data_IF_996885230488
#
_entry.id   IF_996885230488
#
_cell.length_a   1.000
_cell.length_b   1.000
_cell.length_c   1.000
_cell.angle_alpha   90.00
_cell.angle_beta   90.00
_cell.angle_gamma   90.00
#
_symmetry.space_group_name_H-M   'P 1'
#
loop_
_entity.id
_entity.type
_entity.pdbx_description
1 polymer ?
#
# COMPACT_ATOMS: atom_id res chain seq x y z
N UNK A 1 -16.87 19.29 42.25
CA UNK A 1 -16.80 19.09 40.56
C UNK A 1 -14.93 19.53 39.99
N UNK A 2 -14.64 18.64 39.27
CA UNK A 2 -13.82 18.69 38.13
C UNK A 2 -12.30 19.38 39.15
N UNK A 3 -11.49 18.07 38.70
CA UNK A 3 -11.08 17.68 37.15
C UNK A 3 -9.81 16.41 37.51
N UNK A 4 -9.85 15.56 37.12
CA UNK A 4 -9.30 14.42 37.13
C UNK A 4 -8.85 14.12 35.11
N UNK A 5 -8.07 15.14 34.77
CA UNK A 5 -6.96 14.26 33.32
C UNK A 5 -5.87 13.86 33.78
N UNK A 6 -6.11 12.51 33.49
CA UNK A 6 -5.42 11.50 32.99
C UNK A 6 -4.49 12.22 31.57
N UNK A 7 -2.88 12.25 31.31
CA UNK A 7 -2.09 13.13 30.93
C UNK A 7 -2.28 11.61 30.43
N UNK A 8 -2.33 10.96 28.41
CA UNK A 8 -1.82 10.45 27.87
C UNK A 8 -0.23 10.34 27.65
N UNK A 9 0.50 9.60 28.25
CA UNK A 9 1.92 9.20 28.12
C UNK A 9 2.16 8.89 26.49
N UNK A 10 2.24 10.09 25.14
CA UNK A 10 2.07 9.65 24.29
C UNK A 10 4.22 9.29 24.43
N UNK A 11 4.66 8.17 23.99
CA UNK A 11 6.06 8.40 24.27
C UNK A 11 6.77 8.82 22.83
N UNK A 12 7.50 10.02 23.18
CA UNK A 12 8.05 10.99 22.42
C UNK A 12 9.15 10.32 21.65
N UNK A 13 10.12 9.18 22.20
CA UNK A 13 11.13 8.51 21.65
C UNK A 13 10.77 8.22 20.38
N UNK A 14 9.53 7.35 20.21
CA UNK A 14 8.89 6.58 18.59
C UNK A 14 9.20 7.97 17.44
N UNK A 15 9.29 9.08 17.97
CA UNK A 15 8.97 10.17 16.59
C UNK A 15 10.27 10.90 16.71
N UNK A 16 11.46 10.79 17.65
CA UNK A 16 12.41 10.80 17.27
C UNK A 16 13.66 10.33 16.79
N UNK A 17 13.19 8.55 16.58
CA UNK A 17 14.53 7.86 16.45
C UNK A 17 14.42 8.11 14.93
N UNK A 18 16.16 8.91 15.04
CA UNK A 18 16.75 9.39 13.69
C UNK A 18 17.65 8.55 12.94
N UNK A 19 17.63 7.62 13.65
CA UNK A 19 18.57 6.31 13.28
C UNK A 19 17.78 5.61 11.85
N UNK A 20 18.89 6.42 10.61
CA UNK A 20 19.09 5.67 9.51
C UNK A 20 19.30 4.39 9.64
N UNK A 21 18.47 3.24 8.68
CA UNK A 21 18.85 1.71 8.25
C UNK A 21 18.37 1.73 7.20
N UNK A 22 19.39 1.30 6.51
CA UNK A 22 19.70 0.99 5.13
C UNK A 22 18.59 0.01 5.29
N UNK A 23 17.54 -0.10 4.34
CA UNK A 23 16.63 -1.15 3.82
C UNK A 23 17.29 -1.69 2.55
N UNK A 24 18.55 -1.56 1.63
CA UNK A 24 19.06 -2.05 0.60
C UNK A 24 18.83 -4.04 0.47
N UNK A 25 18.98 -4.46 1.87
CA UNK A 25 19.25 -6.00 1.49
C UNK A 25 17.85 -6.32 2.89
N UNK A 26 17.04 -5.19 3.26
CA UNK A 26 16.13 -6.22 4.03
C UNK A 26 15.21 -7.22 3.45
N UNK A 27 14.27 -7.89 4.51
CA UNK A 27 13.36 -8.66 3.62
C UNK A 27 12.28 -7.97 3.85
N UNK A 28 11.64 -8.63 2.86
CA UNK A 28 9.93 -8.30 2.45
C UNK A 28 8.66 -9.43 3.32
N UNK A 29 8.18 -9.29 4.16
CA UNK A 29 6.77 -10.09 3.92
C UNK A 29 6.05 -9.28 3.26
N UNK A 30 5.20 -9.68 2.41
CA UNK A 30 4.25 -9.65 1.43
C UNK A 30 2.96 -10.25 1.83
N UNK A 31 1.45 -9.73 1.93
CA UNK A 31 0.83 -10.40 2.35
C UNK A 31 -0.76 -9.96 1.69
N UNK A 32 -1.26 -10.87 0.90
CA UNK A 32 -2.64 -9.67 0.92
C UNK A 32 -3.96 -10.66 0.69
N UNK A 33 -5.09 -10.04 -0.20
CA UNK A 33 -6.73 -10.72 -0.43
C UNK A 33 -7.03 -9.96 -1.76
N UNK A 34 -6.88 -11.05 -2.69
CA UNK A 34 -7.39 -10.46 -3.94
C UNK A 34 -9.16 -10.94 -4.03
N UNK A 35 -9.57 -12.19 -3.50
CA UNK A 35 -11.23 -12.37 -3.23
C UNK A 35 -12.11 -11.95 -2.34
N UNK A 36 -12.78 -11.90 -1.75
CA UNK A 36 -13.71 -11.32 -0.65
C UNK A 36 -15.00 -11.81 -1.42
N UNK A 37 -15.99 -12.01 -0.53
CA UNK A 37 -17.19 -12.47 -0.37
C UNK A 37 -18.17 -11.10 -0.39
N UNK A 38 -17.81 -9.86 0.21
CA UNK A 38 -18.81 -8.66 0.44
C UNK A 38 -18.07 -7.59 -0.66
N UNK A 39 -16.80 -7.63 -0.33
CA UNK A 39 -15.97 -6.14 -1.21
C UNK A 39 -15.81 -6.54 -2.73
N UNK A 40 -15.44 -5.35 -3.23
CA UNK A 40 -14.82 -5.55 -5.33
C UNK A 40 -13.93 -6.74 -4.48
N UNK A 41 -13.53 -7.47 -6.02
CA UNK A 41 -12.03 -7.90 -5.87
C UNK A 41 -11.00 -7.22 -6.25
N UNK A 42 -9.96 -7.41 -6.02
CA UNK A 42 -8.57 -6.85 -6.08
C UNK A 42 -7.63 -7.56 -7.15
N UNK A 43 -7.92 -7.69 -8.27
CA UNK A 43 -7.60 -8.96 -8.93
C UNK A 43 -5.40 -8.70 -9.33
N UNK A 44 -5.43 -7.36 -9.27
CA UNK A 44 -3.86 -6.82 -9.35
C UNK A 44 -3.08 -7.41 -7.95
N UNK A 45 -3.41 -7.51 -7.09
CA UNK A 45 -3.31 -8.06 -5.70
C UNK A 45 -1.95 -8.97 -5.63
N UNK A 46 -2.34 -10.06 -6.32
CA UNK A 46 -1.49 -11.24 -6.95
C UNK A 46 -0.25 -10.82 -7.37
N UNK A 47 -0.43 -9.94 -8.52
CA UNK A 47 0.79 -9.89 -9.62
C UNK A 47 1.73 -8.38 -8.47
N UNK A 48 0.67 -7.66 -7.77
CA UNK A 48 1.79 -6.60 -6.86
C UNK A 48 3.15 -7.69 -5.72
N UNK A 49 2.10 -8.82 -4.75
CA UNK A 49 3.08 -9.70 -4.02
C UNK A 49 4.21 -10.10 -5.12
N UNK A 50 3.96 -10.90 -6.15
CA UNK A 50 4.75 -11.27 -6.65
C UNK A 50 6.00 -10.78 -7.19
N UNK A 51 6.24 -9.00 -7.74
CA UNK A 51 6.81 -8.09 -8.39
C UNK A 51 7.47 -8.05 -6.80
N UNK A 52 6.91 -7.35 -6.07
CA UNK A 52 7.85 -6.75 -4.83
C UNK A 52 8.63 -8.23 -4.55
N UNK A 53 8.36 -9.43 -3.79
CA UNK A 53 9.30 -10.72 -3.76
C UNK A 53 9.78 -11.13 -4.63
N UNK A 54 9.84 -10.68 -6.30
CA UNK A 54 10.81 -11.05 -7.73
C UNK A 54 11.83 -9.82 -7.38
N UNK A 55 11.55 -8.52 -7.09
CA UNK A 55 12.47 -7.57 -6.80
C UNK A 55 13.57 -7.82 -5.43
N UNK A 56 12.53 -8.08 -4.23
CA UNK A 56 13.23 -8.00 -3.16
C UNK A 56 13.08 -9.32 -2.23
N UNK A 57 14.37 -10.29 -1.64
CA UNK A 57 14.19 -10.98 -0.73
C UNK A 57 13.17 -11.11 0.41
N UNK A 58 11.81 -12.24 0.13
CA UNK A 58 11.07 -12.33 0.76
C UNK A 58 10.37 -13.17 0.34
N UNK A 59 8.69 -13.74 1.41
CA UNK A 59 8.19 -14.32 1.14
C UNK A 59 6.88 -13.79 0.69
N UNK A 60 5.95 -14.23 -0.18
CA UNK A 60 4.66 -13.71 -0.59
C UNK A 60 3.52 -14.74 0.24
N UNK A 61 2.28 -14.05 0.57
CA UNK A 61 1.12 -15.20 1.08
C UNK A 61 -0.68 -14.45 0.69
N UNK A 62 -1.14 -15.51 -0.28
CA UNK A 62 -2.16 -14.41 -0.72
C UNK A 62 -3.49 -15.44 -0.03
N UNK A 63 -4.68 -14.85 -0.56
CA UNK A 63 -5.93 -14.98 0.11
C UNK A 63 -6.08 -15.95 1.02
N UNK A 64 -6.32 -17.64 1.53
CA UNK A 64 -6.54 -17.98 2.52
C UNK A 64 -4.93 -18.11 3.44
N UNK A 65 -3.73 -17.82 3.41
CA UNK A 65 -2.76 -17.78 3.75
C UNK A 65 -2.50 -16.62 4.77
N UNK A 66 -3.37 -15.47 4.09
CA UNK A 66 -3.51 -14.00 4.37
C UNK A 66 -4.13 -14.10 5.75
N UNK A 67 -3.48 -14.72 6.70
CA UNK A 67 -4.28 -14.68 7.80
C UNK A 67 -3.80 -14.02 9.52
N UNK A 68 -4.34 -13.63 10.19
CA UNK A 68 -3.64 -13.22 11.49
C UNK A 68 -2.62 -14.19 11.68
N UNK A 69 -2.71 -15.16 11.45
CA UNK A 69 -1.94 -16.24 12.58
C UNK A 69 -1.02 -16.59 11.57
N UNK A 70 -1.20 -16.79 10.78
CA UNK A 70 0.04 -16.58 9.49
C UNK A 70 0.98 -15.16 9.53
N UNK A 71 0.43 -14.23 9.77
CA UNK A 71 1.28 -12.50 9.47
C UNK A 71 2.15 -13.23 10.96
N UNK A 72 1.40 -13.81 11.93
CA UNK A 72 2.33 -13.60 13.31
C UNK A 72 3.52 -14.91 13.21
N UNK A 73 3.11 -15.80 11.97
CA UNK A 73 4.11 -17.05 12.34
C UNK A 73 5.33 -16.85 11.63
N UNK A 74 5.05 -15.94 10.46
CA UNK A 74 6.39 -15.60 9.51
C UNK A 74 6.89 -15.01 10.17
N UNK A 75 6.46 -13.90 10.79
CA UNK A 75 6.93 -13.03 11.70
C UNK A 75 7.88 -13.33 12.74
N UNK A 76 7.62 -14.51 13.64
CA UNK A 76 8.09 -14.63 14.37
C UNK A 76 9.65 -15.74 14.24
N UNK A 77 9.43 -16.15 12.96
CA UNK A 77 10.42 -17.37 12.10
C UNK A 77 11.33 -16.50 11.64
N UNK A 78 11.12 -15.14 11.21
CA UNK A 78 11.82 -14.35 9.84
C UNK A 78 11.61 -12.77 10.45
N UNK A 79 13.01 -12.02 10.85
CA UNK A 79 12.54 -10.50 11.30
C UNK A 79 12.39 -9.42 10.35
N UNK A 80 11.10 -9.73 10.11
CA UNK A 80 10.93 -8.97 8.05
C UNK A 80 10.98 -7.42 8.50
N UNK A 81 11.86 -6.62 8.26
CA UNK A 81 11.87 -5.41 8.09
C UNK A 81 11.26 -4.27 7.12
N UNK A 82 10.55 -5.20 6.40
CA UNK A 82 9.26 -4.45 5.62
C UNK A 82 7.88 -5.68 5.69
N UNK A 83 6.94 -5.06 5.68
CA UNK A 83 5.49 -5.64 6.00
C UNK A 83 4.62 -5.13 5.05
N UNK A 84 4.06 -5.55 3.99
CA UNK A 84 3.64 -5.32 2.76
C UNK A 84 2.34 -6.10 2.95
N UNK A 85 1.19 -5.43 2.76
CA UNK A 85 -0.03 -5.60 2.89
C UNK A 85 -1.18 -5.10 1.89
N UNK A 86 -1.65 -6.00 0.83
CA UNK A 86 -2.53 -5.68 0.06
C UNK A 86 -3.45 -6.38 -0.18
N UNK A 87 -4.29 -4.91 0.14
CA UNK A 87 -5.54 -5.39 0.54
C UNK A 87 -6.85 -4.45 1.04
N UNK A 88 -8.12 -4.51 1.03
CA UNK A 88 -8.75 -3.65 1.33
C UNK A 88 -9.00 -3.08 2.89
N UNK A 89 -8.92 -1.51 3.01
CA UNK A 89 -8.50 -0.92 4.42
C UNK A 89 -9.30 -0.30 4.66
N UNK A 90 -9.88 0.28 5.77
CA UNK A 90 -10.89 1.24 5.70
C UNK A 90 -10.53 2.03 7.51
N UNK A 91 -9.95 3.34 6.95
CA UNK A 91 -9.79 3.92 8.35
C UNK A 91 -10.85 4.99 8.43
N UNK A 92 -11.24 5.10 9.67
CA UNK A 92 -13.01 5.69 10.44
C UNK A 92 -12.24 6.70 11.34
N UNK A 93 -13.24 7.91 10.95
CA UNK A 93 -12.97 9.03 12.09
C UNK A 93 -13.01 7.85 13.35
N UNK A 94 -12.75 8.75 14.77
CA UNK A 94 -12.87 8.59 16.06
C UNK A 94 -11.85 7.75 16.49
N UNK A 95 -12.36 6.32 17.13
CA UNK A 95 -11.76 5.29 18.12
C UNK A 95 -10.93 4.31 16.89
N UNK A 96 -10.17 4.37 16.84
CA UNK A 96 -8.81 3.53 16.31
C UNK A 96 -9.30 2.00 16.11
N UNK A 97 -10.38 1.54 17.23
CA UNK A 97 -10.64 0.10 16.76
C UNK A 97 -11.96 0.18 15.81
N UNK A 98 -12.53 1.61 15.10
CA UNK A 98 -13.38 1.39 13.95
C UNK A 98 -12.50 1.39 12.62
N UNK A 99 -11.20 1.57 12.96
CA UNK A 99 -10.74 0.97 11.50
C UNK A 99 -9.97 -0.35 11.51
N UNK A 100 -10.06 -1.09 10.34
CA UNK A 100 -9.38 -2.15 10.24
C UNK A 100 -8.86 -2.50 8.98
N UNK A 101 -7.67 -3.20 8.68
CA UNK A 101 -7.54 -3.85 7.54
C UNK A 101 -8.43 -5.34 7.25
N UNK A 102 -8.77 -5.61 6.17
CA UNK A 102 -9.18 -7.00 5.85
C UNK A 102 -8.15 -7.93 5.50
N UNK A 103 -8.30 -9.36 6.30
CA UNK A 103 -7.85 -10.36 6.31
C UNK A 103 -8.45 -10.93 5.51
N UNK A 104 -8.04 -12.04 5.11
CA UNK A 104 -8.60 -13.95 4.56
C UNK A 104 -10.04 -13.68 5.77
N UNK A 105 -9.57 -14.06 7.04
CA UNK A 105 -10.22 -14.94 8.33
C UNK A 105 -10.61 -13.99 8.98
N UNK A 106 -10.77 -12.48 8.98
CA UNK A 106 -11.00 -11.28 9.20
C UNK A 106 -11.01 -10.31 9.63
N UNK A 107 -11.17 -9.20 10.15
CA UNK A 107 -10.67 -7.94 10.32
C UNK A 107 -9.84 -7.52 11.68
N UNK A 108 -8.27 -7.13 10.84
CA UNK A 108 -7.12 -6.39 11.98
C UNK A 108 -7.59 -5.45 12.22
N UNK A 109 -8.35 -4.72 13.35
CA UNK A 109 -8.36 -3.61 14.24
C UNK A 109 -6.96 -2.74 13.97
N UNK A 110 -7.33 -1.65 13.88
CA UNK A 110 -5.56 -0.55 13.76
C UNK A 110 -5.06 -0.90 15.45
N UNK A 111 -6.07 -0.70 16.59
CA UNK A 111 -5.73 -0.95 17.66
C UNK A 111 -5.12 -2.43 18.08
N UNK A 112 -5.25 -3.08 17.46
CA UNK A 112 -4.67 -4.55 17.43
C UNK A 112 -3.28 -4.40 17.00
N UNK A 113 -3.10 -3.82 16.19
CA UNK A 113 -1.63 -3.78 15.11
C UNK A 113 -0.48 -3.45 16.10
N UNK A 114 -0.81 -2.77 17.66
CA UNK A 114 0.31 -2.71 18.22
C UNK A 114 0.50 -3.87 19.25
N UNK A 115 -0.18 -4.50 19.39
CA UNK A 115 -0.28 -6.01 20.28
C UNK A 115 0.86 -7.12 19.29
N UNK A 116 0.64 -6.87 17.95
CA UNK A 116 1.98 -7.57 16.85
C UNK A 116 3.55 -7.69 16.94
N UNK A 117 4.08 -6.27 17.71
CA UNK A 117 5.08 -6.63 18.27
C UNK A 117 5.90 -6.36 17.17
N UNK A 118 5.69 -5.53 16.47
CA UNK A 118 6.80 -4.77 15.17
C UNK A 118 7.39 -3.84 15.86
N UNK A 119 8.14 -3.72 16.92
CA UNK A 119 8.95 -3.13 17.28
C UNK A 119 10.17 -3.89 18.24
N UNK A 120 10.10 -5.18 18.03
CA UNK A 120 10.85 -5.58 18.54
C UNK A 120 10.64 -7.41 17.76
N UNK A 121 11.98 -7.66 16.58
CA UNK A 121 12.63 -6.62 15.85
C UNK A 121 11.93 -5.72 15.26
N UNK A 122 12.58 -4.17 14.62
CA UNK A 122 11.64 -3.47 14.28
C UNK A 122 10.93 -4.04 13.24
N UNK A 123 10.09 -3.77 12.72
CA UNK A 123 9.28 -3.54 11.22
C UNK A 123 9.84 -2.17 10.92
N UNK A 124 11.15 -1.56 10.16
CA UNK A 124 11.41 -0.04 9.38
C UNK A 124 9.93 0.43 8.66
N UNK A 125 9.39 -0.78 8.07
CA UNK A 125 8.54 -0.17 6.91
C UNK A 125 6.88 -1.02 6.85
N UNK A 126 6.24 -0.51 7.32
CA UNK A 126 4.77 -1.56 7.11
C UNK A 126 3.60 -0.39 5.47
N UNK A 127 3.67 -1.11 4.90
CA UNK A 127 3.14 -0.64 3.34
C UNK A 127 1.61 -0.91 2.96
N UNK A 128 0.37 -0.07 2.99
CA UNK A 128 -0.67 -0.75 3.30
C UNK A 128 -0.95 -0.23 1.79
N UNK A 129 -1.19 -1.42 0.72
CA UNK A 129 -1.68 -0.79 -0.34
C UNK A 129 -2.86 -0.61 -1.35
N UNK A 130 -3.87 -1.18 -0.80
CA UNK A 130 -5.00 -0.52 -1.47
C UNK A 130 -6.00 -0.41 0.11
N UNK A 131 -5.82 1.04 1.05
CA UNK A 131 -6.41 1.84 1.88
C UNK A 131 -7.48 2.68 1.04
N UNK A 132 -9.00 2.67 2.01
CA UNK A 132 -9.72 3.75 1.76
C UNK A 132 -9.34 4.40 3.25
N UNK A 133 -8.90 5.61 2.99
CA UNK A 133 -9.41 6.59 4.58
C UNK A 133 -10.09 7.67 4.06
N UNK A 134 -11.06 7.62 4.37
CA UNK A 134 -12.10 8.85 5.15
C UNK A 134 -11.26 10.46 5.10
N UNK A 135 -10.50 11.09 4.39
CA UNK A 135 -10.15 12.32 4.32
C UNK A 135 -11.15 13.17 4.50
N UNK A 136 -11.23 14.18 4.82
CA UNK A 136 -12.09 15.46 5.28
C UNK A 136 -13.35 15.27 6.42
N UNK A 137 -12.37 14.37 7.40
CA UNK A 137 -13.11 14.42 8.83
C UNK A 137 -12.08 14.60 9.56
N UNK A 138 -11.45 15.61 10.70
CA UNK A 138 -10.03 16.04 11.40
C UNK A 138 -10.32 14.65 12.37
N UNK A 139 -10.92 13.57 12.78
CA UNK A 139 -11.06 12.61 13.67
C UNK A 139 -9.80 11.65 12.83
N UNK A 140 -10.88 11.37 11.35
CA UNK A 140 -9.82 10.34 10.80
C UNK A 140 -8.13 10.66 9.83
N UNK A 141 -8.31 12.04 10.11
CA UNK A 141 -6.61 12.72 9.77
C UNK A 141 -5.69 12.45 10.80
N UNK A 142 -6.40 12.58 11.98
CA UNK A 142 -5.57 11.99 13.44
C UNK A 142 -5.14 10.54 13.65
N UNK A 143 -5.76 9.58 13.48
CA UNK A 143 -5.99 8.53 13.22
C UNK A 143 -5.00 7.89 12.04
N UNK A 144 -5.36 8.58 10.80
CA UNK A 144 -4.05 8.35 9.92
C UNK A 144 -2.85 8.53 10.22
N UNK A 145 -2.83 9.92 10.41
CA UNK A 145 -1.07 10.90 10.88
C UNK A 145 -0.91 9.40 12.31
N UNK A 146 -1.49 9.11 12.70
CA UNK A 146 -0.53 8.38 14.05
C UNK A 146 -0.28 7.03 13.65
N UNK A 147 -0.67 6.20 12.13
CA UNK A 147 -0.40 5.15 11.52
C UNK A 147 0.64 3.85 12.49
N UNK A 148 1.99 4.98 12.13
CA UNK A 148 3.18 4.31 12.13
C UNK A 148 3.16 4.11 13.81
N UNK A 149 3.20 5.21 14.23
CA UNK A 149 2.55 5.07 15.85
C UNK A 149 1.66 3.82 16.75
N UNK A 150 0.41 3.37 15.76
CA UNK A 150 -0.17 3.02 15.89
C UNK A 150 0.03 1.09 16.09
N UNK A 151 0.73 1.09 14.93
CA UNK A 151 1.13 -0.06 14.20
C UNK A 151 2.73 -0.37 15.08
N UNK A 152 3.39 0.21 15.95
CA UNK A 152 4.11 0.15 17.02
C UNK A 152 5.64 0.04 15.35
N UNK A 153 5.71 0.33 14.39
CA UNK A 153 6.47 0.25 12.95
C UNK A 153 7.45 1.88 13.12
N UNK A 154 8.55 1.79 12.50
CA UNK A 154 9.23 2.89 11.87
C UNK A 154 8.26 3.72 11.39
N UNK A 155 7.55 3.58 10.13
CA UNK A 155 7.30 4.39 9.14
C UNK A 155 6.36 3.33 8.34
N UNK A 156 5.06 4.34 8.05
CA UNK A 156 4.11 3.59 7.32
C UNK A 156 3.96 4.16 6.13
N UNK A 157 3.31 3.34 4.42
CA UNK A 157 2.98 3.84 3.64
C UNK A 157 1.73 3.71 3.27
N UNK A 158 0.93 4.64 3.07
CA UNK A 158 -0.91 4.06 3.39
C UNK A 158 -1.17 5.24 2.36
N UNK A 159 -2.16 5.45 1.57
CA UNK A 159 -3.23 5.58 0.36
C UNK A 159 -4.09 6.87 1.54
N UNK A 160 -3.97 8.33 1.02
CA UNK A 160 -5.21 9.23 1.74
C UNK A 160 -6.56 8.54 1.16
N UNK A 161 -6.91 8.27 0.06
CA UNK A 161 -8.32 7.99 -0.75
C UNK A 161 -8.36 6.60 -1.25
N UNK A 162 -9.16 6.32 -1.87
CA UNK A 162 -9.19 5.21 -2.43
C UNK A 162 -8.51 5.66 -3.91
N UNK A 163 -7.51 4.31 -4.51
CA UNK A 163 -6.49 4.41 -5.74
C UNK A 163 -6.87 3.17 -6.06
N UNK A 164 -7.62 3.21 -7.43
CA UNK A 164 -7.35 1.71 -8.15
C UNK A 164 -6.61 1.09 -8.40
N UNK A 165 -6.71 -0.34 -8.55
CA UNK A 165 -6.02 -1.73 -8.15
C UNK A 165 -4.92 -1.39 -9.08
N UNK A 166 -5.03 -0.98 -10.70
CA UNK A 166 -3.69 -1.12 -11.20
C UNK A 166 -2.79 0.30 -11.12
N UNK A 167 -3.29 1.51 -10.47
CA UNK A 167 -2.90 2.47 -10.41
C UNK A 167 -1.70 2.06 -8.92
N UNK A 168 -2.46 1.43 -8.18
CA UNK A 168 -1.61 0.87 -6.55
C UNK A 168 -0.88 0.08 -7.12
N UNK A 169 -0.53 -0.73 -7.99
CA UNK A 169 -0.05 -1.84 -8.58
C UNK A 169 1.32 -1.26 -9.52
N UNK A 170 1.14 -0.43 -10.39
CA UNK A 170 1.97 0.88 -10.91
C UNK A 170 2.74 1.44 -9.64
N UNK A 171 2.21 1.96 -8.87
CA UNK A 171 2.86 3.01 -7.85
C UNK A 171 4.22 2.00 -6.88
N UNK A 172 3.43 0.77 -6.51
CA UNK A 172 4.16 -0.17 -5.54
C UNK A 172 4.87 -0.68 -5.96
N UNK A 173 5.26 -1.37 -7.87
CA UNK A 173 6.20 -1.97 -8.27
C UNK A 173 7.12 -0.13 -8.82
N UNK A 174 6.78 0.85 -8.85
CA UNK A 174 7.81 1.43 -9.05
C UNK A 174 8.55 1.93 -7.53
N UNK A 175 7.79 2.36 -6.73
CA UNK A 175 8.25 2.35 -5.18
C UNK A 175 9.67 1.38 -4.46
N UNK A 176 8.73 0.07 -4.59
CA UNK A 176 9.73 -0.84 -4.75
C UNK A 176 11.37 -1.07 -5.29
N UNK A 177 11.05 -0.42 -6.88
CA UNK A 177 12.23 0.02 -7.62
C UNK A 177 12.86 0.70 -7.04
N UNK A 178 12.68 1.95 -6.78
CA UNK A 178 13.38 3.42 -6.11
C UNK A 178 13.81 3.29 -4.94
N UNK A 179 13.37 1.99 -4.46
CA UNK A 179 13.60 1.88 -2.75
C UNK A 179 15.04 0.90 -2.60
N UNK A 180 15.45 0.04 -3.45
CA UNK A 180 16.52 -0.39 -3.89
C UNK A 180 17.93 0.37 -3.22
N UNK A 181 17.66 1.79 -3.99
CA UNK A 181 18.47 2.41 -4.24
C UNK A 181 18.63 3.83 -3.62
N UNK A 182 17.34 4.44 -3.23
CA UNK A 182 17.43 5.78 -2.48
C UNK A 182 17.68 5.51 -0.83
N UNK A 183 18.09 6.43 -0.67
CA UNK A 183 18.92 6.91 0.04
C UNK A 183 17.68 7.31 1.82
N UNK A 184 16.78 7.18 1.43
CA UNK A 184 15.48 7.05 2.42
C UNK A 184 14.07 7.03 1.84
N UNK A 185 13.52 6.33 2.62
CA UNK A 185 11.94 5.77 1.98
C UNK A 185 11.27 7.09 1.35
N UNK A 186 10.68 8.14 1.82
CA UNK A 186 10.74 9.46 1.43
C UNK A 186 10.81 9.54 -0.14
N UNK A 187 12.05 9.44 -0.21
CA UNK A 187 12.95 9.85 -1.62
C UNK A 187 12.58 8.75 -2.63
N UNK A 188 12.40 7.36 -2.33
CA UNK A 188 12.03 6.72 -2.98
C UNK A 188 10.60 6.65 -3.21
N UNK A 189 9.58 7.30 -2.58
CA UNK A 189 8.52 7.27 -2.79
C UNK A 189 7.74 8.58 -4.16
N UNK A 190 8.78 9.94 -3.45
CA UNK A 190 8.75 11.16 -4.69
C UNK A 190 9.37 10.32 -5.67
N UNK A 191 10.42 9.68 -6.33
CA UNK A 191 11.09 9.12 -7.34
C UNK A 191 9.47 8.13 -8.08
N UNK A 192 9.31 7.33 -7.53
CA UNK A 192 7.68 6.54 -7.94
C UNK A 192 6.83 7.78 -8.40
N UNK A 193 6.45 8.34 -7.83
CA UNK A 193 5.64 9.65 -8.02
C UNK A 193 5.84 10.25 -9.36
N UNK A 194 7.37 10.75 -9.15
CA UNK A 194 7.46 11.33 -10.36
C UNK A 194 7.95 10.39 -11.92
N UNK A 195 8.15 9.20 -11.52
CA UNK A 195 8.32 8.22 -13.04
C UNK A 195 6.57 8.64 -13.73
N UNK A 196 5.43 8.17 -12.48
CA UNK A 196 4.52 8.35 -12.71
C UNK A 196 3.72 9.42 -13.66
N UNK A 197 4.46 10.86 -13.33
CA UNK A 197 4.13 12.07 -13.26
C UNK A 197 4.47 12.16 -14.74
N UNK A 198 5.66 11.20 -14.90
CA UNK A 198 6.66 12.13 -16.50
C UNK A 198 5.95 10.97 -17.40
N UNK A 199 4.80 10.04 -17.14
CA UNK A 199 4.54 8.82 -18.29
C UNK A 199 5.15 7.65 -18.45
N UNK A 200 6.67 7.61 -17.32
CA UNK A 200 7.70 6.52 -17.34
C UNK A 200 6.69 5.07 -16.75
N UNK A 201 5.93 5.10 -15.97
CA UNK A 201 5.16 4.35 -15.41
C UNK A 201 3.76 3.92 -15.79
N UNK A 202 3.22 3.26 -16.91
CA UNK A 202 2.18 3.18 -17.31
C UNK A 202 1.59 2.09 -17.92
N UNK A 203 0.14 1.80 -17.82
CA UNK A 203 -0.62 0.37 -18.11
C UNK A 203 -0.64 0.73 -19.74
N UNK A 204 -0.39 -0.06 -20.58
CA UNK A 204 -0.81 -0.31 -22.27
C UNK A 204 -1.09 -2.03 -22.15
N UNK A 205 -2.76 -1.79 -22.98
CA UNK A 205 -2.39 -3.60 -23.44
C UNK A 205 -2.89 -4.86 -22.36
N UNK A 206 -2.54 -4.41 -21.09
CA UNK A 206 -2.39 -4.86 -19.98
C UNK A 206 -1.26 -5.30 -19.71
N UNK A 207 -0.12 -4.16 -20.04
CA UNK A 207 1.14 -4.45 -19.94
C UNK A 207 1.61 -3.23 -19.11
N UNK A 208 2.11 -3.79 -17.79
CA UNK A 208 2.53 -2.73 -17.04
C UNK A 208 4.04 -2.03 -17.51
N UNK A 209 4.39 -1.05 -17.59
CA UNK A 209 5.85 -0.34 -18.08
C UNK A 209 6.35 0.19 -17.31
N UNK A 210 7.23 0.34 -16.94
CA UNK A 210 8.07 1.63 -16.14
C UNK A 210 9.65 1.40 -16.17
N UNK A 211 10.37 2.18 -15.13
CA UNK A 211 11.94 1.92 -15.10
C UNK A 211 12.79 0.34 -14.25
N UNK A 212 11.90 -0.28 -13.38
CA UNK A 212 11.23 -1.04 -12.83
C UNK A 212 11.49 -2.48 -14.05
N UNK A 213 10.63 -2.57 -14.85
CA UNK A 213 10.52 -3.56 -15.72
C UNK A 213 11.65 -4.00 -16.94
N UNK A 214 12.48 -2.78 -17.09
CA UNK A 214 13.53 -2.88 -17.67
C UNK A 214 14.71 -3.29 -16.93
N UNK A 215 14.58 -3.20 -15.69
CA UNK A 215 15.36 -3.79 -14.42
C UNK A 215 15.09 -5.52 -14.42
N UNK A 216 13.88 -5.97 -15.01
CA UNK A 216 13.55 -7.17 -15.25
C UNK A 216 13.90 -8.27 -16.18
N UNK A 217 15.22 -8.47 -16.43
CA UNK A 217 15.79 -10.08 -17.85
C UNK A 217 15.35 -10.70 -16.49
N UNK A 218 14.20 -10.92 -17.19
CA UNK A 218 13.45 -12.75 -16.92
C UNK A 218 12.56 -12.74 -16.35
N UNK A 219 11.72 -12.17 -16.08
CA UNK A 219 10.18 -12.33 -14.93
C UNK A 219 8.91 -12.39 -16.26
N UNK A 220 8.70 -13.61 -16.88
CA UNK A 220 7.17 -13.54 -18.05
C UNK A 220 5.75 -13.71 -17.54
N UNK A 221 6.33 -14.39 -16.39
CA UNK A 221 4.30 -14.76 -15.65
C UNK A 221 3.87 -13.49 -14.95
N UNK A 222 4.78 -12.54 -14.83
CA UNK A 222 4.06 -11.14 -13.84
C UNK A 222 3.40 -10.48 -15.20
N UNK A 223 4.24 -10.18 -16.73
CA UNK A 223 3.76 -9.68 -16.97
C UNK A 223 2.20 -10.60 -18.04
N UNK A 224 2.21 -11.57 -17.91
CA UNK A 224 1.22 -12.67 -18.85
C UNK A 224 -0.27 -12.31 -17.92
N UNK A 225 0.19 -12.20 -16.25
CA UNK A 225 -0.81 -12.03 -15.29
C UNK A 225 -1.80 -10.69 -15.53
N UNK A 226 -0.85 -9.58 -15.78
CA UNK A 226 -1.51 -7.96 -15.68
C UNK A 226 -2.14 -8.49 -17.27
N UNK A 227 -1.84 -8.84 -18.67
CA UNK A 227 -2.45 -9.03 -19.96
C UNK A 227 -4.01 -9.86 -19.70
N UNK A 228 -4.11 -11.00 -18.65
CA UNK A 228 -5.18 -11.54 -17.98
C UNK A 228 -6.05 -10.55 -17.58
N UNK A 229 -5.81 -9.66 -16.75
CA UNK A 229 -6.23 -8.90 -16.61
C UNK A 229 -7.43 -7.80 -16.88
N UNK A 230 -5.89 -7.50 -18.16
CA UNK A 230 -6.41 -6.36 -18.87
C UNK A 230 -7.59 -6.96 -19.95
N UNK A 231 -7.87 -8.64 -20.01
CA UNK A 231 -9.02 -9.21 -21.27
C UNK A 231 -10.08 -8.87 -19.89
N UNK A 232 -10.33 -8.46 -19.07
CA UNK A 232 -11.54 -8.92 -18.51
C UNK A 232 -12.64 -7.92 -17.82
N UNK A 233 -12.19 -6.54 -18.18
CA UNK A 233 -13.49 -5.15 -18.82
C UNK A 233 -13.61 -4.78 -17.20
N UNK A 234 -12.42 -4.56 -16.73
CA UNK A 234 -13.28 -3.90 -14.79
C UNK A 234 -12.98 -2.31 -15.09
N UNK A 235 -14.01 -1.48 -15.22
CA UNK A 235 -13.84 -0.16 -15.34
C UNK A 235 -15.01 0.03 -13.66
N UNK A 236 -13.67 0.88 -13.09
CA UNK A 236 -14.58 1.40 -11.87
C UNK A 236 -15.15 2.62 -12.43
N UNK A 237 -15.70 3.63 -11.17
CA UNK A 237 -15.82 4.30 -11.71
C UNK A 237 -15.50 5.53 -10.87
N UNK A 238 -14.97 6.25 -11.93
CA UNK A 238 -14.32 8.02 -11.61
C UNK A 238 -15.20 8.46 -10.65
N UNK A 239 -14.96 9.18 -9.56
CA UNK A 239 -15.56 10.50 -8.18
C UNK A 239 -16.69 11.05 -9.74
N UNK A 240 -17.78 11.47 -9.53
CA UNK A 240 -18.29 11.80 -10.03
C UNK A 240 -17.97 13.88 -9.69
N UNK A 241 -17.57 14.92 -10.47
CA UNK A 241 -17.12 15.60 -10.33
C UNK A 241 -15.69 16.50 -11.29
N UNK A 242 -15.44 15.12 -11.52
CA UNK A 242 -14.15 15.65 -13.26
C UNK A 242 -15.18 16.36 -14.19
N UNK A 243 -14.71 17.42 -15.01
CA UNK A 243 -14.93 18.30 -16.26
C UNK A 243 -14.52 17.46 -17.51
N UNK A 244 -15.38 16.02 -17.55
CA UNK A 244 -14.80 15.44 -19.19
C UNK A 244 -15.22 16.71 -20.57
N UNK A 245 -14.45 17.22 -20.89
CA UNK A 245 -14.63 18.32 -21.81
C UNK A 245 -15.23 17.09 -22.75
N UNK A 246 -15.78 17.47 -23.48
CA UNK A 246 -16.34 17.31 -24.62
C UNK A 246 -17.35 15.76 -24.57
N UNK A 247 -18.47 15.52 -24.65
CA UNK A 247 -19.52 14.68 -25.07
C UNK A 247 -19.49 13.98 -26.36
N UNK A 248 -19.44 12.55 -26.34
CA UNK A 248 -19.73 12.02 -27.09
C UNK A 248 -19.88 10.10 -26.45
N UNK A 249 -20.86 9.79 -26.68
CA UNK A 249 -21.79 8.40 -26.63
C UNK A 249 -20.43 7.52 -25.66
N UNK A 250 -20.83 6.53 -24.31
CA UNK A 250 -19.79 5.98 -23.49
C UNK A 250 -20.49 4.44 -23.97
N UNK A 251 -19.73 4.10 -24.89
CA UNK A 251 -19.79 2.14 -25.28
C UNK A 251 -18.14 2.36 -25.73
N UNK A 252 -17.77 0.83 -25.14
CA UNK A 252 -16.35 0.32 -26.11
C UNK A 252 -15.14 0.56 -25.54
N UNK A 253 -14.58 1.15 -24.67
CA UNK A 253 -13.46 1.28 -24.22
C UNK A 253 -13.09 0.99 -22.89
N UNK A 254 -13.04 -0.42 -22.84
CA UNK A 254 -11.80 -0.82 -21.79
C UNK A 254 -11.54 -1.36 -22.02
N UNK A 255 -9.84 -0.51 -21.85
CA UNK A 255 -8.49 -1.11 -22.28
C UNK A 255 -7.90 0.14 -23.29
N UNK A 256 -8.45 1.21 -23.42
CA UNK A 256 -7.47 2.57 -23.81
C UNK A 256 -6.42 2.67 -22.44
N UNK A 257 -5.30 2.70 -23.25
CA UNK A 257 -4.02 2.91 -22.32
C UNK A 257 -4.35 4.27 -21.44
N UNK A 258 -4.32 3.26 -20.11
CA UNK A 258 -4.27 4.12 -18.72
C UNK A 258 -3.21 5.21 -18.52
N UNK A 259 -4.08 6.21 -18.27
CA UNK A 259 -2.77 7.53 -18.38
C UNK A 259 -3.12 7.99 -16.94
N UNK A 260 -1.58 6.96 -16.52
CA UNK A 260 -1.42 7.08 -15.00
C UNK A 260 -0.89 8.28 -14.42
N UNK A 261 -0.27 9.46 -15.23
CA UNK A 261 -0.24 10.88 -14.93
C UNK A 261 -0.91 11.33 -13.56
N UNK A 262 -2.27 11.19 -13.81
CA UNK A 262 -3.14 11.93 -13.09
C UNK A 262 -2.84 12.13 -11.74
N UNK A 263 -3.23 12.82 -10.87
CA UNK A 263 -2.73 12.74 -10.04
C UNK A 263 -3.16 11.91 -8.48
N UNK A 264 -4.78 11.72 -9.18
CA UNK A 264 -5.46 10.27 -8.37
C UNK A 264 -4.78 9.40 -7.92
N UNK A 265 -3.85 9.01 -8.72
CA UNK A 265 -3.20 7.41 -8.92
C UNK A 265 -2.09 7.33 -8.24
N UNK A 266 -1.35 8.54 -7.93
CA UNK A 266 0.09 8.42 -6.92
C UNK A 266 0.18 9.72 -5.94
N UNK A 267 -0.92 10.88 -5.71
CA UNK A 267 -0.50 11.65 -4.66
C UNK A 267 -1.60 11.05 -3.13
N UNK A 268 -2.01 9.81 -3.85
CA UNK A 268 -2.79 9.53 -2.65
C UNK A 268 -2.29 8.93 -1.43
N UNK A 269 -0.70 8.33 -1.85
CA UNK A 269 -0.18 7.80 -1.13
C UNK A 269 1.19 8.66 -0.29
N UNK A 270 0.92 8.17 1.18
CA UNK A 270 1.65 9.56 2.03
C UNK A 270 2.85 8.37 2.99
N UNK A 271 3.64 9.53 3.43
CA UNK A 271 4.84 8.40 4.11
C UNK A 271 4.27 9.05 5.73
N UNK A 272 4.17 8.17 6.62
CA UNK A 272 3.90 8.55 8.10
C UNK A 272 5.24 8.07 8.66
N UNK A 273 5.55 8.87 9.57
CA UNK A 273 6.93 8.03 10.91
C UNK A 273 8.05 8.36 10.48
N UNK A 274 8.57 8.02 10.46
CA UNK A 274 10.30 8.74 10.38
C UNK A 274 10.48 8.45 9.15
N UNK A 275 10.44 9.16 7.94
CA UNK A 275 10.95 9.03 6.70
C UNK A 275 12.31 8.47 6.42
N UNK A 276 13.66 8.39 7.20
CA UNK A 276 15.01 8.13 7.18
C UNK A 276 15.01 6.93 7.27
#
# INVERSE_FOLDING_TARGET
MLSNCQLSTVNCQLLNDTRYVSLQNASVLAMGAAQFDRLDPLPAVPIELSTIVDLWQGKSFLNEQFTLNNLKFQRSRNPYQIIHLATHGEFKPGAASNSFIQLWDGKLQLDQLRNLGWNNPPVELLVLSACRTALGDETTEMGFAGLAFQAGVKSALASLWYVSDEGTLALMSEFYHQLKTAPIKAEALRAAQIAMIQGQVRIENGVLWGPFVAAKRGGQNSQQAIREMAGNGDSLPYPSGTPTGNGNSLGEDSFAAQNLTHPYFWSAFTMIGSPW
#
